data_IF_275203686043
#
_entry.id   IF_275203686043
#
_cell.length_a   1.000
_cell.length_b   1.000
_cell.length_c   1.000
_cell.angle_alpha   90.00
_cell.angle_beta   90.00
_cell.angle_gamma   90.00
#
_symmetry.space_group_name_H-M   'P 1'
#
loop_
_entity.id
_entity.type
_entity.pdbx_description
1 polymer ?
#
# COMPACT_ATOMS: atom_id res chain seq x y z
N UNK A 1 8.85 11.77 -20.69
CA UNK A 1 9.62 10.78 -21.27
C UNK A 1 8.27 10.37 -22.58
N UNK A 2 8.82 10.31 -24.08
CA UNK A 2 8.27 9.72 -25.25
C UNK A 2 7.37 8.81 -24.52
N UNK A 3 5.93 8.72 -25.17
CA UNK A 3 5.15 7.30 -25.21
C UNK A 3 5.84 6.69 -26.28
N UNK A 4 6.44 5.36 -26.12
CA UNK A 4 6.24 4.47 -27.34
C UNK A 4 5.59 4.76 -28.30
N UNK A 5 5.13 4.69 -29.64
CA UNK A 5 4.25 5.57 -30.58
C UNK A 5 3.33 4.00 -31.26
N UNK A 6 4.15 2.95 -30.64
CA UNK A 6 3.53 1.48 -31.48
C UNK A 6 4.20 0.31 -30.16
N UNK A 7 3.62 -0.49 -30.20
CA UNK A 7 3.71 -1.88 -28.93
C UNK A 7 3.88 -2.97 -29.98
N UNK A 8 4.83 -3.87 -29.83
CA UNK A 8 4.58 -4.88 -31.27
C UNK A 8 4.65 -6.36 -30.17
N UNK A 9 3.43 -7.12 -30.47
CA UNK A 9 3.65 -8.23 -29.59
C UNK A 9 3.66 -9.55 -30.32
N UNK A 10 4.62 -10.28 -29.84
CA UNK A 10 4.65 -11.80 -30.43
C UNK A 10 4.03 -12.52 -29.36
N UNK A 11 3.02 -12.81 -29.23
CA UNK A 11 2.38 -14.02 -28.46
C UNK A 11 2.37 -15.55 -28.62
N UNK A 12 3.08 -15.86 -30.00
CA UNK A 12 3.88 -17.09 -29.89
C UNK A 12 4.76 -17.80 -29.37
N UNK A 13 5.81 -16.33 -28.66
CA UNK A 13 6.81 -17.04 -27.83
C UNK A 13 6.26 -16.80 -26.43
N UNK A 14 5.30 -16.56 -26.28
CA UNK A 14 5.25 -16.75 -24.89
C UNK A 14 4.89 -18.00 -24.55
N UNK A 15 5.90 -18.29 -23.31
CA UNK A 15 5.61 -19.95 -23.28
C UNK A 15 4.73 -19.74 -21.71
N UNK A 16 4.47 -18.55 -20.94
CA UNK A 16 4.19 -18.29 -19.47
C UNK A 16 2.72 -18.29 -19.28
N UNK A 17 2.25 -19.20 -18.57
CA UNK A 17 0.93 -18.66 -18.08
C UNK A 17 0.75 -17.11 -17.90
N UNK A 18 0.13 -16.73 -17.80
CA UNK A 18 -0.41 -14.95 -18.00
C UNK A 18 0.67 -13.83 -18.30
N UNK A 19 1.11 -14.52 -19.09
CA UNK A 19 2.54 -13.41 -19.82
C UNK A 19 1.90 -12.62 -20.88
N UNK A 20 0.52 -12.74 -21.81
CA UNK A 20 -0.13 -12.32 -23.13
C UNK A 20 -0.90 -11.57 -22.10
N UNK A 21 -1.72 -11.59 -21.00
CA UNK A 21 -2.02 -10.81 -20.13
C UNK A 21 -1.52 -9.03 -20.01
N UNK A 22 0.16 -9.59 -19.76
CA UNK A 22 1.05 -8.41 -18.87
C UNK A 22 1.13 -7.70 -20.42
N UNK A 23 1.52 -8.28 -20.87
CA UNK A 23 1.64 -7.91 -22.18
C UNK A 23 0.46 -7.11 -23.15
N UNK A 24 -0.15 -7.26 -22.90
CA UNK A 24 -1.44 -6.67 -23.31
C UNK A 24 -2.07 -5.13 -22.55
N UNK A 25 -1.68 -5.62 -21.30
CA UNK A 25 -1.71 -4.31 -20.04
C UNK A 25 -1.28 -3.30 -20.23
N UNK A 26 -0.32 -3.34 -20.56
CA UNK A 26 0.72 -2.19 -20.70
C UNK A 26 0.42 -1.34 -21.87
N UNK A 27 -0.50 -1.58 -23.01
CA UNK A 27 -1.22 -1.09 -24.20
C UNK A 27 -1.90 0.07 -23.63
N UNK A 28 -1.92 0.96 -23.96
CA UNK A 28 -2.41 2.51 -23.51
C UNK A 28 -4.02 2.69 -24.39
N UNK A 29 -3.50 2.21 -25.85
CA UNK A 29 -4.52 2.43 -27.18
C UNK A 29 -4.47 1.24 -28.10
N UNK A 30 -5.92 0.84 -28.29
CA UNK A 30 -5.59 -0.46 -29.43
C UNK A 30 -4.66 0.13 -30.39
N UNK A 31 -4.91 1.04 -30.92
CA UNK A 31 -4.10 2.02 -32.36
C UNK A 31 -2.79 1.72 -32.24
N UNK A 32 -2.10 1.66 -31.07
CA UNK A 32 -0.39 1.52 -30.94
C UNK A 32 -0.05 -0.25 -30.67
N UNK A 33 -1.20 -1.00 -30.56
CA UNK A 33 -1.09 -2.38 -30.45
C UNK A 33 -0.88 -3.09 -31.75
N UNK A 34 0.20 -3.77 -32.08
CA UNK A 34 0.50 -4.56 -33.38
C UNK A 34 0.77 -6.03 -32.65
N UNK A 35 0.27 -6.91 -33.32
CA UNK A 35 0.38 -8.03 -32.83
C UNK A 35 0.60 -8.93 -34.16
N UNK A 36 2.20 -9.67 -34.14
CA UNK A 36 2.89 -10.17 -35.51
C UNK A 36 2.34 -11.59 -36.11
N UNK A 37 1.46 -11.96 -35.12
CA UNK A 37 0.66 -13.12 -35.88
C UNK A 37 -0.78 -13.28 -35.32
N UNK A 38 -1.37 -14.21 -35.79
CA UNK A 38 -2.42 -14.76 -35.29
C UNK A 38 -2.83 -15.50 -33.97
N UNK A 39 -3.22 -15.04 -32.86
CA UNK A 39 -4.07 -14.91 -31.76
C UNK A 39 -4.67 -16.26 -31.29
N UNK A 40 -3.80 -17.14 -31.07
CA UNK A 40 -4.40 -18.83 -31.01
C UNK A 40 -4.88 -18.50 -29.28
N UNK A 41 -6.69 -18.41 -29.28
CA UNK A 41 -6.95 -18.42 -28.00
C UNK A 41 -6.48 -19.66 -27.13
N UNK A 42 -6.03 -20.88 -27.46
CA UNK A 42 -5.73 -21.83 -26.61
C UNK A 42 -4.45 -21.25 -26.08
N UNK A 43 -3.53 -20.80 -26.43
CA UNK A 43 -2.27 -20.16 -25.77
C UNK A 43 -2.41 -18.87 -24.65
N UNK A 44 -3.63 -18.36 -24.49
CA UNK A 44 -3.94 -17.85 -23.43
C UNK A 44 -4.33 -18.01 -22.21
N UNK A 45 -3.53 -18.81 -21.63
CA UNK A 45 -3.94 -19.98 -20.79
C UNK A 45 -3.48 -18.90 -19.14
N UNK A 46 -5.12 -19.21 -18.30
CA UNK A 46 -4.61 -18.42 -17.29
C UNK A 46 -4.54 -19.57 -15.87
N UNK A 47 -3.74 -19.20 -15.01
CA UNK A 47 -3.10 -19.80 -14.15
C UNK A 47 -4.28 -20.37 -13.24
N UNK A 48 -4.87 -22.16 -13.15
CA UNK A 48 -6.20 -22.34 -12.58
C UNK A 48 -5.92 -22.36 -10.76
N UNK A 49 -5.04 -21.81 -10.17
CA UNK A 49 -4.73 -21.01 -9.16
C UNK A 49 -4.77 -18.96 -9.00
N UNK A 50 -4.94 -18.89 -9.63
CA UNK A 50 -5.22 -17.27 -10.15
C UNK A 50 -7.09 -17.33 -10.47
N UNK A 51 -7.75 -18.74 -11.06
CA UNK A 51 -9.06 -19.03 -11.21
C UNK A 51 -9.94 -18.86 -10.01
N UNK A 52 -9.30 -20.13 -9.12
CA UNK A 52 -9.52 -20.37 -8.37
C UNK A 52 -9.72 -19.19 -6.98
N UNK A 53 -8.47 -18.72 -7.00
CA UNK A 53 -8.24 -17.28 -5.63
C UNK A 53 -9.65 -16.32 -6.14
N UNK A 54 -9.77 -15.75 -7.73
CA UNK A 54 -10.69 -14.76 -8.30
C UNK A 54 -11.92 -15.10 -8.16
N UNK A 55 -12.39 -16.55 -8.16
CA UNK A 55 -13.63 -17.31 -7.64
C UNK A 55 -13.60 -17.25 -6.43
N UNK A 56 -12.58 -17.08 -5.00
CA UNK A 56 -12.61 -17.21 -3.79
C UNK A 56 -13.31 -15.87 -3.38
N UNK A 57 -12.41 -14.70 -4.28
CA UNK A 57 -12.69 -13.00 -3.97
C UNK A 57 -13.68 -12.53 -4.17
N UNK A 58 -14.63 -13.02 -5.06
CA UNK A 58 -16.01 -13.07 -5.82
C UNK A 58 -17.35 -13.62 -4.80
N UNK A 59 -16.82 -14.40 -4.65
CA UNK A 59 -17.86 -14.87 -3.13
C UNK A 59 -17.31 -14.16 -1.91
N UNK A 60 -16.57 -13.89 -1.60
CA UNK A 60 -15.93 -13.22 -0.17
C UNK A 60 -16.69 -11.61 -0.71
N UNK A 61 -16.61 -11.19 -1.65
CA UNK A 61 -17.31 -10.05 -2.03
C UNK A 61 -18.61 -9.96 -2.21
N UNK A 62 -19.18 -10.55 -2.94
CA UNK A 62 -20.63 -10.66 -2.31
C UNK A 62 -21.15 -10.94 -1.25
N UNK A 63 -20.43 -11.82 -0.40
CA UNK A 63 -21.08 -11.99 0.91
C UNK A 63 -20.43 -11.18 1.95
N UNK A 64 -19.70 -10.36 1.77
CA UNK A 64 -19.44 -8.81 2.27
C UNK A 64 -20.29 -8.12 1.95
N UNK A 65 -21.10 -7.95 2.61
CA UNK A 65 -22.13 -6.46 2.93
C UNK A 65 -21.55 -5.30 2.31
N UNK A 66 -21.21 -4.89 1.31
CA UNK A 66 -20.77 -3.73 1.17
C UNK A 66 -21.57 -2.24 2.25
N UNK A 67 -22.42 -2.57 2.78
CA UNK A 67 -23.04 -1.44 3.60
C UNK A 67 -22.05 -2.08 5.27
N UNK A 68 -21.41 -2.61 5.37
CA UNK A 68 -21.19 -3.50 6.98
C UNK A 68 -19.66 -2.50 7.23
N UNK A 69 -18.90 -2.17 5.96
CA UNK A 69 -18.03 -1.26 6.57
C UNK A 69 -17.84 0.38 6.48
N UNK A 70 -19.32 1.04 5.48
CA UNK A 70 -19.68 2.03 6.50
C UNK A 70 -21.03 2.29 7.17
N UNK A 71 -21.04 0.94 7.93
CA UNK A 71 -21.94 1.14 9.42
C UNK A 71 -20.99 2.35 10.30
N UNK A 72 -22.04 3.21 10.44
CA UNK A 72 -21.23 4.32 11.70
C UNK A 72 -21.70 3.79 13.14
N UNK A 73 -21.98 2.32 13.03
CA UNK A 73 -22.06 2.28 14.77
C UNK A 73 -21.27 1.12 14.95
N UNK A 74 -20.03 0.66 14.49
CA UNK A 74 -18.87 0.16 15.13
C UNK A 74 -18.32 1.15 16.12
N UNK A 75 -18.14 0.80 17.19
CA UNK A 75 -17.77 1.45 18.51
C UNK A 75 -15.60 0.57 17.83
N UNK A 76 -14.90 1.87 17.87
CA UNK A 76 -13.69 1.06 18.07
C UNK A 76 -13.14 2.68 16.84
N UNK A 77 -11.46 2.28 17.12
CA UNK A 77 -10.80 2.86 16.24
C UNK A 77 -10.64 2.39 14.91
N UNK A 78 -10.90 3.20 13.77
CA UNK A 78 -10.76 2.66 12.18
C UNK A 78 -9.60 3.36 11.68
N UNK A 79 -8.59 2.23 11.24
CA UNK A 79 -7.71 2.60 11.01
C UNK A 79 -7.57 2.06 9.54
N UNK A 80 -6.50 2.36 8.77
CA UNK A 80 -6.78 2.39 7.20
C UNK A 80 -5.04 2.71 6.45
N UNK A 81 -4.34 1.87 5.98
CA UNK A 81 -3.50 2.05 4.89
C UNK A 81 -3.69 1.59 4.10
N UNK A 82 -2.87 2.31 2.97
CA UNK A 82 -2.60 2.63 1.69
C UNK A 82 -1.17 2.74 0.64
N UNK A 83 -0.83 1.91 -0.02
CA UNK A 83 0.50 2.39 -0.79
C UNK A 83 0.08 3.13 -1.62
N UNK A 84 0.28 4.84 -1.95
CA UNK A 84 -0.76 5.76 -2.47
C UNK A 84 0.52 6.04 -3.92
N UNK A 85 1.38 5.41 -4.13
CA UNK A 85 2.29 5.33 -5.18
C UNK A 85 2.45 6.99 -5.92
N UNK A 86 2.84 7.84 -5.11
CA UNK A 86 2.85 9.49 -5.56
C UNK A 86 1.67 10.11 -4.76
N UNK A 87 1.71 10.58 -3.79
CA UNK A 87 0.53 11.23 -3.19
C UNK A 87 -0.01 12.78 -3.90
N UNK A 88 1.00 13.50 -4.50
CA UNK A 88 0.56 14.44 -5.95
C UNK A 88 -0.46 14.18 -6.87
N UNK A 89 -0.35 13.10 -7.11
CA UNK A 89 -1.24 12.03 -8.15
C UNK A 89 -2.77 11.85 -7.76
N UNK A 90 -2.78 11.46 -6.57
CA UNK A 90 -3.47 10.29 -5.94
C UNK A 90 -3.98 11.09 -5.01
N UNK A 91 -3.78 12.43 -4.54
CA UNK A 91 -4.55 13.65 -3.71
C UNK A 91 -6.25 13.04 -3.42
N UNK A 92 -6.54 13.34 -4.64
CA UNK A 92 -7.95 13.50 -4.65
C UNK A 92 -8.72 12.14 -4.82
N UNK A 93 -7.76 11.25 -5.09
CA UNK A 93 -9.19 9.63 -4.82
C UNK A 93 -8.81 9.52 -3.79
N UNK A 94 -7.61 9.99 -2.50
CA UNK A 94 -7.66 9.88 -1.09
C UNK A 94 -8.84 11.01 -0.34
N UNK A 95 -8.94 11.93 -0.85
CA UNK A 95 -9.83 13.25 -0.74
C UNK A 95 -11.04 12.38 -1.47
N UNK A 96 -11.53 12.29 -1.64
CA UNK A 96 -12.80 11.26 -2.37
C UNK A 96 -13.57 9.98 -1.92
N UNK A 97 -12.27 8.92 -1.69
CA UNK A 97 -12.49 7.82 -1.12
C UNK A 97 -13.59 7.66 -0.22
N UNK A 98 -14.48 7.02 -0.10
CA UNK A 98 -15.41 7.19 0.74
C UNK A 98 -15.14 5.76 2.11
N UNK A 99 -14.39 5.09 1.47
CA UNK A 99 -13.57 4.39 3.23
C UNK A 99 -12.63 4.94 3.91
N UNK A 100 -11.89 5.58 2.91
CA UNK A 100 -10.73 6.62 3.88
C UNK A 100 -11.15 8.13 4.33
N UNK A 101 -12.33 8.52 4.02
CA UNK A 101 -12.82 9.74 4.88
C UNK A 101 -13.38 8.99 6.22
N UNK A 102 -13.66 7.87 6.37
CA UNK A 102 -14.11 7.41 7.63
C UNK A 102 -13.08 6.44 8.23
N UNK A 103 -11.96 6.58 8.13
CA UNK A 103 -10.43 6.54 9.33
C UNK A 103 -10.06 7.27 10.07
N UNK A 104 -9.88 6.78 11.24
CA UNK A 104 -9.22 7.84 12.25
C UNK A 104 -7.97 7.77 12.21
N UNK A 105 -7.59 6.99 11.68
CA UNK A 105 -5.63 6.83 11.38
C UNK A 105 -5.80 6.76 10.39
N UNK A 106 -5.33 7.45 9.17
CA UNK A 106 -4.47 7.19 7.86
C UNK A 106 -3.09 7.35 7.80
N UNK A 107 -2.89 6.06 7.62
CA UNK A 107 -1.04 5.75 6.94
C UNK A 107 -1.12 5.49 5.42
N UNK A 108 -0.40 6.44 4.88
CA UNK A 108 -0.19 6.50 3.55
C UNK A 108 1.51 5.94 3.21
N UNK A 109 1.74 4.69 2.63
CA UNK A 109 2.74 4.78 2.03
C UNK A 109 3.36 5.14 0.41
N UNK A 110 5.10 5.55 0.04
CA UNK A 110 5.13 6.08 -1.44
C UNK A 110 4.38 7.01 -1.50
N UNK A 111 4.32 8.22 -0.70
CA UNK A 111 4.02 9.82 -1.09
C UNK A 111 4.85 10.09 -1.59
N UNK A 112 5.95 9.84 -1.79
CA UNK A 112 6.80 11.18 -3.10
C UNK A 112 6.80 12.12 -2.41
N UNK A 113 6.53 12.56 -1.34
CA UNK A 113 6.75 14.31 -1.04
C UNK A 113 8.08 14.29 -1.05
N UNK A 114 8.47 15.63 -0.65
CA UNK A 114 10.06 16.57 -0.26
C UNK A 114 10.16 16.51 1.38
N UNK A 115 10.91 17.14 1.62
CA UNK A 115 11.06 17.87 2.55
C UNK A 115 10.88 19.17 2.98
N UNK A 116 10.05 19.68 1.97
CA UNK A 116 9.95 21.44 1.97
C UNK A 116 8.48 21.33 2.23
N UNK A 117 7.90 21.94 3.27
CA UNK A 117 7.01 22.64 4.19
C UNK A 117 6.04 23.21 3.10
N UNK A 118 6.21 23.61 2.44
CA UNK A 118 5.47 24.66 1.96
C UNK A 118 4.60 23.33 0.80
N UNK A 119 5.10 22.47 -0.08
CA UNK A 119 4.64 21.37 -0.46
C UNK A 119 3.95 20.45 0.71
N UNK A 120 4.29 20.15 1.65
CA UNK A 120 3.42 19.05 2.07
C UNK A 120 1.98 19.81 2.80
N UNK A 121 1.75 21.08 3.22
CA UNK A 121 0.79 22.20 3.29
C UNK A 121 -0.22 21.70 2.32
N UNK A 122 0.09 21.30 1.26
CA UNK A 122 -0.84 21.43 0.12
C UNK A 122 -1.82 19.94 0.41
N UNK A 123 -1.07 18.47 0.77
CA UNK A 123 -1.49 17.70 1.04
C UNK A 123 -2.19 17.37 2.49
N UNK A 124 -2.52 18.31 3.30
CA UNK A 124 -3.29 17.90 4.33
C UNK A 124 -4.98 17.72 4.34
N UNK A 125 -4.95 16.85 4.85
CA UNK A 125 -6.97 16.63 4.61
C UNK A 125 -7.30 17.51 6.00
N UNK A 126 -8.50 18.05 5.45
CA UNK A 126 -9.79 18.44 6.83
C UNK A 126 -9.88 17.76 7.38
N UNK A 127 -10.01 18.41 8.95
CA UNK A 127 -10.71 16.94 9.92
C UNK A 127 -9.47 16.78 10.74
N UNK A 128 -8.30 16.33 10.00
CA UNK A 128 -7.26 15.49 10.32
C UNK A 128 -6.06 16.18 10.90
N UNK A 129 -4.92 16.10 11.93
CA UNK A 129 -3.74 16.91 11.98
C UNK A 129 -2.69 15.37 11.13
N UNK A 130 -1.33 16.05 10.47
CA UNK A 130 -0.87 15.22 9.49
C UNK A 130 0.49 15.25 10.14
N UNK A 131 1.40 14.52 9.95
CA UNK A 131 2.94 13.59 9.77
C UNK A 131 3.25 13.20 8.86
N UNK A 132 4.44 14.29 8.30
CA UNK A 132 5.15 13.34 7.07
C UNK A 132 6.64 13.06 7.35
N UNK A 133 7.07 11.97 6.95
CA UNK A 133 8.43 11.47 6.67
C UNK A 133 8.72 11.10 5.22
N UNK A 134 9.25 12.45 4.40
CA UNK A 134 9.51 12.94 3.44
C UNK A 134 10.43 12.36 2.90
N UNK A 135 11.10 11.40 1.57
CA UNK A 135 12.12 11.30 0.67
C UNK A 135 12.46 11.55 -0.38
N UNK A 136 11.23 11.74 -0.84
CA UNK A 136 10.89 12.04 -2.21
C UNK A 136 10.81 10.75 -2.93
N UNK A 137 11.00 10.99 -4.41
CA UNK A 137 10.64 9.39 -5.33
C UNK A 137 10.45 8.15 -4.52
N UNK A 138 9.64 7.24 -4.93
CA UNK A 138 9.39 5.80 -4.00
C UNK A 138 9.58 5.92 -2.46
N UNK A 139 9.27 6.64 -1.69
CA UNK A 139 9.12 6.64 -0.58
C UNK A 139 8.50 7.65 0.11
N UNK A 140 8.30 7.80 1.33
CA UNK A 140 7.59 8.55 2.24
C UNK A 140 6.33 7.89 3.04
N UNK A 141 6.50 8.42 4.34
CA UNK A 141 5.08 8.21 4.98
C UNK A 141 4.52 9.92 5.23
N UNK A 142 3.27 9.29 5.26
CA UNK A 142 2.00 10.28 5.85
C UNK A 142 1.22 9.68 6.70
N UNK A 143 1.29 10.41 7.72
CA UNK A 143 -0.35 9.82 8.74
C UNK A 143 -1.14 10.95 9.43
N UNK A 144 -2.23 10.76 8.99
CA UNK A 144 -3.07 11.74 9.29
C UNK A 144 -3.90 10.81 10.61
N UNK A 145 -4.34 11.77 11.53
CA UNK A 145 -4.98 11.71 12.85
C UNK A 145 -6.03 12.67 13.02
N UNK A 146 -7.24 12.17 12.91
CA UNK A 146 -8.61 12.75 12.65
C UNK A 146 -8.64 13.55 14.11
N UNK A 147 -8.44 14.82 13.93
CA UNK A 147 -8.65 15.89 15.08
C UNK A 147 -9.65 15.42 16.08
N UNK A 148 -9.52 15.70 17.45
CA UNK A 148 -10.34 15.07 18.62
C UNK A 148 -9.91 13.80 19.00
N UNK A 149 -9.08 13.44 18.46
CA UNK A 149 -7.97 11.67 19.15
C UNK A 149 -7.21 12.45 19.85
N UNK A 150 -7.24 11.83 20.98
CA UNK A 150 -6.05 12.41 22.15
C UNK A 150 -4.96 11.40 21.77
N UNK A 151 -3.75 11.92 21.19
CA UNK A 151 -2.57 11.65 20.56
C UNK A 151 -1.60 11.70 22.12
N UNK A 152 -1.10 10.92 22.64
CA UNK A 152 -0.25 11.02 23.47
C UNK A 152 1.34 11.25 23.69
N UNK A 153 1.78 10.68 22.54
CA UNK A 153 3.22 10.53 22.03
C UNK A 153 3.08 10.04 20.55
N UNK A 154 4.34 11.04 20.08
CA UNK A 154 4.47 10.38 18.17
C UNK A 154 6.41 10.71 18.23
N UNK A 155 6.33 9.02 17.78
CA UNK A 155 8.08 9.11 17.52
C UNK A 155 8.05 8.64 16.10
N UNK A 156 9.47 9.01 15.18
CA UNK A 156 9.36 8.53 14.37
C UNK A 156 11.32 7.76 13.94
N UNK A 157 11.42 7.19 13.39
CA UNK A 157 12.29 6.18 12.65
C UNK A 157 12.65 6.69 11.12
N UNK A 158 13.94 7.57 10.57
CA UNK A 158 13.96 7.40 9.41
C UNK A 158 15.34 6.77 8.50
N UNK A 159 15.56 6.15 7.40
CA UNK A 159 16.74 5.87 7.34
C UNK A 159 16.02 5.78 5.98
N UNK A 160 17.79 5.36 4.90
CA UNK A 160 17.28 5.35 3.63
C UNK A 160 16.23 4.41 3.32
N UNK A 161 16.08 3.41 4.15
CA UNK A 161 15.00 2.04 3.09
C UNK A 161 14.31 1.38 3.95
N UNK A 162 14.63 2.60 4.95
CA UNK A 162 12.89 2.58 6.31
C UNK A 162 12.69 3.47 6.61
N UNK A 163 11.51 3.49 6.95
CA UNK A 163 10.72 4.39 7.64
C UNK A 163 10.04 3.88 8.92
N UNK A 164 9.38 4.11 9.84
CA UNK A 164 8.55 4.15 10.88
C UNK A 164 8.02 5.44 11.47
N UNK A 165 6.87 5.61 11.57
CA UNK A 165 6.23 6.74 12.01
C UNK A 165 4.92 5.78 13.41
N UNK A 166 5.57 6.22 14.99
CA UNK A 166 4.67 5.29 16.11
C UNK A 166 3.53 6.50 16.55
N UNK A 167 2.71 6.11 16.33
CA UNK A 167 1.53 7.01 17.06
C UNK A 167 0.96 6.42 18.79
N UNK A 168 1.14 6.88 19.59
CA UNK A 168 0.54 6.79 21.00
C UNK A 168 -0.84 7.08 21.55
N UNK A 169 -1.68 6.07 21.35
CA UNK A 169 -3.03 6.31 22.31
C UNK A 169 -2.82 5.85 23.67
N UNK A 170 -3.86 5.91 24.29
CA UNK A 170 -3.93 5.12 25.56
C UNK A 170 -4.49 3.74 25.50
N UNK A 171 -3.37 2.79 25.74
CA UNK A 171 -3.67 1.73 25.95
C UNK A 171 -3.21 0.88 24.15
N UNK A 172 -3.15 1.60 22.98
CA UNK A 172 -2.51 1.47 21.93
C UNK A 172 -1.69 2.40 21.14
N UNK A 173 -0.81 1.48 20.85
CA UNK A 173 0.49 2.12 19.70
C UNK A 173 0.27 1.67 18.44
N UNK A 174 -0.20 2.74 17.16
CA UNK A 174 0.15 2.55 16.27
C UNK A 174 1.67 2.89 15.48
N UNK A 175 2.00 1.55 14.67
CA UNK A 175 3.66 2.35 13.69
C UNK A 175 3.09 1.73 12.43
N UNK A 176 3.05 2.93 11.56
CA UNK A 176 2.78 2.99 10.39
C UNK A 176 4.19 2.91 9.84
N UNK A 177 4.68 1.85 8.90
CA UNK A 177 6.04 1.38 8.41
C UNK A 177 5.73 1.30 6.70
N UNK A 178 7.16 1.89 6.46
CA UNK A 178 7.26 1.26 4.73
C UNK A 178 9.32 1.15 4.90
N UNK A 179 9.19 -0.06 4.14
CA UNK A 179 10.55 -0.85 4.45
C UNK A 179 10.56 -0.90 2.69
N UNK A 180 11.70 -0.05 1.82
CA UNK A 180 12.23 -0.66 0.64
C UNK A 180 12.72 -2.28 0.51
N UNK A 181 12.65 -3.13 -0.70
CA UNK A 181 13.36 -4.01 -0.80
C UNK A 181 14.43 -4.28 -0.87
N UNK A 182 15.25 -3.59 -0.07
CA UNK A 182 16.88 -3.17 -0.30
C UNK A 182 17.08 -3.34 1.23
N UNK A 183 16.15 -3.13 2.44
CA UNK A 183 16.43 -3.25 3.65
C UNK A 183 16.37 -4.33 4.02
N UNK A 184 17.40 -5.18 4.97
CA UNK A 184 16.99 -6.33 5.57
C UNK A 184 15.46 -6.70 6.64
N UNK A 185 15.49 -7.82 6.69
CA UNK A 185 14.38 -7.82 7.37
C UNK A 185 14.70 -7.59 8.90
N UNK A 186 16.00 -8.46 9.41
CA UNK A 186 16.45 -8.12 10.88
C UNK A 186 16.83 -6.45 11.11
N UNK A 187 16.92 -5.50 9.95
CA UNK A 187 16.82 -4.30 10.90
C UNK A 187 15.94 -3.77 11.22
N UNK A 188 14.23 -4.72 10.58
CA UNK A 188 13.63 -3.88 10.85
C UNK A 188 12.72 -4.75 12.03
N UNK A 189 13.47 -5.62 12.38
CA UNK A 189 13.10 -6.43 13.43
C UNK A 189 13.70 -5.96 15.17
N UNK A 190 15.14 -5.28 14.47
CA UNK A 190 15.89 -4.47 15.63
C UNK A 190 15.02 -3.31 16.55
N UNK A 191 14.78 -2.59 14.82
CA UNK A 191 13.95 -1.14 15.50
C UNK A 191 12.78 -1.48 15.87
N UNK A 192 11.95 -2.53 15.81
CA UNK A 192 10.97 -2.66 16.28
C UNK A 192 11.10 -3.41 18.09
N UNK A 193 11.80 -4.10 18.14
CA UNK A 193 12.04 -4.39 19.51
C UNK A 193 12.87 -3.03 20.50
N UNK A 194 13.02 -2.62 20.01
CA UNK A 194 13.61 -0.77 20.11
C UNK A 194 12.44 -0.09 20.71
N UNK A 195 11.21 -0.39 19.76
CA UNK A 195 10.14 0.84 20.20
C UNK A 195 8.87 0.08 20.54
N UNK A 196 8.81 -1.07 20.42
CA UNK A 196 7.82 -2.17 21.26
C UNK A 196 7.98 -1.88 22.85
N UNK A 197 6.17 -1.45 23.17
CA UNK A 197 6.61 -1.89 24.48
C UNK A 197 5.91 -2.88 25.09
N UNK A 198 6.21 -3.70 25.80
CA UNK A 198 5.84 -5.00 26.54
C UNK A 198 4.27 -5.20 26.93
N UNK A 199 3.99 -3.94 27.20
CA UNK A 199 2.19 -3.21 28.15
C UNK A 199 1.05 -2.92 27.18
N UNK A 200 1.35 -2.54 26.14
CA UNK A 200 1.10 -1.74 25.39
C UNK A 200 0.39 -2.44 23.85
N UNK A 201 -0.71 -2.60 23.57
CA UNK A 201 -0.93 -3.00 22.66
C UNK A 201 -0.55 -2.31 21.36
N UNK A 202 0.23 -3.21 20.64
CA UNK A 202 0.56 -2.53 19.40
C UNK A 202 -0.14 -3.13 17.69
N UNK A 203 -0.31 -2.17 16.98
CA UNK A 203 -0.64 -2.40 15.67
C UNK A 203 0.11 -1.89 14.40
N UNK A 204 0.90 -2.92 13.99
CA UNK A 204 2.01 -2.68 12.42
C UNK A 204 1.34 -2.73 11.68
N UNK A 205 1.34 -1.79 10.51
CA UNK A 205 0.00 -1.33 9.03
C UNK A 205 1.48 -0.69 8.29
N UNK A 206 1.23 -1.11 7.29
CA UNK A 206 2.11 -0.41 5.92
C UNK A 206 2.33 -1.04 5.19
N UNK A 207 3.31 -0.88 4.37
CA UNK A 207 4.24 -1.54 3.33
C UNK A 207 5.78 -1.67 3.69
N UNK A 208 5.76 -3.66 4.03
CA UNK A 208 7.00 -4.13 4.14
C UNK A 208 7.62 -4.44 3.67
N UNK A 209 6.76 -4.65 2.10
CA UNK A 209 7.66 -5.15 1.21
C UNK A 209 8.55 -6.90 1.42
N UNK A 210 7.76 -7.69 2.20
CA UNK A 210 8.12 -8.91 2.20
C UNK A 210 7.03 -9.68 2.19
N UNK A 211 7.20 -11.50 1.76
CA UNK A 211 6.50 -11.99 1.38
C UNK A 211 6.42 -13.11 2.64
N UNK A 212 5.82 -12.72 3.69
CA UNK A 212 5.46 -13.58 4.53
C UNK A 212 4.90 -14.97 4.36
N UNK A 213 4.60 -15.14 3.03
CA UNK A 213 4.47 -16.26 2.40
C UNK A 213 5.37 -17.43 2.18
N UNK A 214 6.06 -17.02 1.58
CA UNK A 214 7.65 -17.83 1.06
C UNK A 214 8.32 -17.67 2.28
N UNK A 215 8.70 -16.91 2.95
CA UNK A 215 9.96 -16.40 3.94
C UNK A 215 9.21 -17.45 5.75
N UNK A 216 8.38 -17.95 5.51
CA UNK A 216 7.68 -18.47 6.77
C UNK A 216 8.92 -18.83 8.10
N UNK A 217 9.69 -19.42 7.54
CA UNK A 217 10.92 -20.07 8.92
C UNK A 217 11.98 -18.47 8.75
N UNK A 218 11.70 -17.66 8.22
CA UNK A 218 12.87 -16.05 8.44
C UNK A 218 11.62 -15.74 10.02
N UNK A 219 10.14 -15.47 9.37
CA UNK A 219 9.82 -14.44 10.65
C UNK A 219 9.63 -14.85 11.99
N UNK A 220 9.65 -16.51 12.16
CA UNK A 220 9.67 -17.40 13.61
C UNK A 220 10.79 -16.79 14.06
N UNK A 221 11.86 -16.42 13.51
CA UNK A 221 13.47 -16.54 14.40
C UNK A 221 13.44 -15.01 14.40
N UNK A 222 12.37 -13.71 14.30
CA UNK A 222 12.32 -12.31 14.92
C UNK A 222 11.32 -11.98 15.68
N UNK A 223 10.37 -12.83 15.29
CA UNK A 223 9.01 -12.93 16.45
C UNK A 223 8.99 -13.67 17.67
#
# INVERSE_FOLDING_TARGET
>A
MSKPNNLVIDVQSSHQTGMVYVMLSRVCSLLQLHILEEMDPEKIRVDEKVLKEAKRMQTVSLNSNPGSWASPKVEGLRVASLNVSSLRKHMEDVRTDPHLKHADVLCLSETWLTEDEEEQLQYQLEGYNSCFLSQGRGKGLAVYVRRGLKVQDMRHHSSTNLQMLKICFDGLDIISIYRSQQEPFYSVAHHLQNILHKTTTTLLIGDINYCIIKDQNDLSRYL
#
